data_IF_061201945499
#
_entry.id   IF_061201945499
#
_cell.length_a   1.000
_cell.length_b   1.000
_cell.length_c   1.000
_cell.angle_alpha   90.00
_cell.angle_beta   90.00
_cell.angle_gamma   90.00
#
_symmetry.space_group_name_H-M   'P 1'
#
loop_
_entity.id
_entity.type
_entity.pdbx_description
1 polymer ?
#
# COMPACT_ATOMS: atom_id res chain seq x y z
N UNK A 1 32.90 30.72 48.01
CA UNK A 1 32.29 29.85 48.17
C UNK A 1 30.52 30.18 47.35
N UNK A 2 29.93 30.46 47.99
CA UNK A 2 28.23 30.51 47.44
C UNK A 2 28.10 30.81 46.05
N UNK A 3 29.26 31.51 45.40
CA UNK A 3 29.14 32.30 43.86
C UNK A 3 29.07 30.62 43.23
N UNK A 4 29.69 30.19 43.08
CA UNK A 4 30.89 28.95 42.71
C UNK A 4 29.30 28.01 42.29
N UNK A 5 28.70 27.93 43.15
CA UNK A 5 27.24 26.56 43.26
C UNK A 5 26.18 26.97 42.75
N UNK A 6 26.15 28.59 42.69
CA UNK A 6 25.06 29.21 41.86
C UNK A 6 25.14 29.04 40.59
N UNK A 7 26.39 29.79 40.05
CA UNK A 7 26.69 29.00 38.83
C UNK A 7 26.89 27.79 37.84
N UNK A 8 27.47 26.42 39.06
CA UNK A 8 27.07 25.24 38.61
C UNK A 8 25.91 25.47 38.24
N UNK A 9 24.56 25.43 39.15
CA UNK A 9 23.06 25.23 39.38
C UNK A 9 22.84 25.59 38.12
N UNK A 10 22.86 26.79 37.56
CA UNK A 10 22.52 27.47 36.60
C UNK A 10 22.46 26.72 35.23
N UNK A 11 24.00 26.39 35.26
CA UNK A 11 24.85 25.84 33.99
C UNK A 11 23.71 24.19 33.81
N UNK A 12 23.78 23.32 34.81
CA UNK A 12 23.18 22.35 35.03
C UNK A 12 21.86 22.34 34.33
N UNK A 13 21.34 22.93 35.18
CA UNK A 13 19.77 23.20 34.70
C UNK A 13 19.78 24.12 33.26
N UNK A 14 20.21 24.84 32.63
CA UNK A 14 20.33 24.82 30.84
C UNK A 14 20.77 23.77 30.11
N UNK A 15 21.83 23.12 30.86
CA UNK A 15 22.32 21.93 29.89
C UNK A 15 21.16 20.59 30.13
N UNK A 16 20.27 20.52 31.00
CA UNK A 16 19.25 19.42 31.04
C UNK A 16 18.29 20.09 30.10
N UNK A 17 17.77 21.25 30.33
CA UNK A 17 16.69 21.77 29.40
C UNK A 17 16.35 21.62 27.89
N UNK A 18 18.19 21.67 27.39
CA UNK A 18 18.47 22.34 25.98
C UNK A 18 18.58 20.26 25.62
N UNK A 19 19.26 19.36 26.60
CA UNK A 19 19.06 17.78 26.41
C UNK A 19 17.06 17.65 25.82
N UNK A 20 16.14 18.19 26.96
CA UNK A 20 15.00 17.72 26.49
C UNK A 20 14.40 18.41 25.37
N UNK A 21 14.89 19.69 24.55
CA UNK A 21 14.21 20.31 23.55
C UNK A 21 14.18 19.41 22.49
N UNK A 22 14.99 18.65 22.38
CA UNK A 22 15.50 17.55 21.01
C UNK A 22 14.61 16.50 20.61
N UNK A 23 13.69 16.60 21.66
CA UNK A 23 12.88 15.28 21.09
C UNK A 23 11.62 16.24 20.36
N UNK A 24 11.97 16.13 19.15
CA UNK A 24 10.84 16.43 18.32
C UNK A 24 10.18 15.38 17.87
N UNK A 25 8.66 15.18 17.99
CA UNK A 25 7.74 14.50 17.88
C UNK A 25 8.24 13.92 15.93
N UNK A 26 8.46 12.80 15.86
CA UNK A 26 8.00 12.33 14.37
C UNK A 26 7.22 12.80 13.66
N UNK A 27 6.63 13.33 12.54
CA UNK A 27 5.61 13.08 11.72
C UNK A 27 4.81 11.81 11.57
N UNK A 28 4.15 11.34 11.81
CA UNK A 28 3.30 10.08 11.12
C UNK A 28 3.37 10.11 9.84
N UNK A 29 4.01 8.80 9.52
CA UNK A 29 3.53 8.40 8.35
C UNK A 29 2.54 7.46 8.31
N UNK A 30 1.51 8.19 7.08
CA UNK A 30 0.21 7.29 7.10
C UNK A 30 0.22 6.52 5.46
N UNK A 31 0.07 5.24 5.26
CA UNK A 31 -0.23 4.82 4.11
C UNK A 31 -1.40 3.60 4.17
N UNK A 32 -2.00 3.66 2.98
CA UNK A 32 -3.36 3.07 2.74
C UNK A 32 -2.64 2.03 1.70
N UNK A 33 -3.01 0.56 2.23
CA UNK A 33 -2.43 -0.29 1.41
C UNK A 33 -3.68 -1.08 0.90
N UNK A 34 -3.56 -1.01 -0.53
CA UNK A 34 -4.59 -1.93 -1.14
C UNK A 34 -3.78 -2.80 -1.66
N UNK A 35 -4.45 -4.08 -1.38
CA UNK A 35 -4.31 -5.41 -1.96
C UNK A 35 -5.58 -5.86 -2.74
N UNK A 36 -5.01 -7.02 -3.35
CA UNK A 36 -5.61 -8.28 -3.95
C UNK A 36 -4.99 -9.52 -4.15
N UNK A 37 -5.67 -10.31 -4.26
CA UNK A 37 -5.27 -11.83 -4.39
C UNK A 37 -5.97 -13.22 -5.04
N UNK A 38 -5.48 -14.15 -5.88
CA UNK A 38 -6.78 -15.13 -6.16
C UNK A 38 -7.39 -14.71 -7.17
N UNK A 39 -7.68 -13.68 -8.10
CA UNK A 39 -7.97 -13.10 -9.24
C UNK A 39 -9.28 -13.80 -10.39
N UNK A 40 -7.95 -15.03 -10.20
CA UNK A 40 -8.15 -16.27 -11.29
C UNK A 40 -8.98 -15.57 -12.48
N UNK A 41 -8.80 -14.88 -12.91
CA UNK A 41 -9.40 -14.12 -14.06
C UNK A 41 -10.69 -13.60 -13.96
N UNK A 42 -11.39 -13.46 -12.92
CA UNK A 42 -12.36 -13.44 -12.95
C UNK A 42 -12.72 -11.60 -12.76
N UNK A 43 -12.90 -11.26 -14.41
CA UNK A 43 -12.73 -9.78 -14.46
C UNK A 43 -14.35 -9.29 -14.27
N UNK A 44 -15.34 -10.01 -14.41
CA UNK A 44 -16.42 -9.29 -14.73
C UNK A 44 -17.50 -9.64 -13.45
N UNK A 45 -18.15 -9.46 -12.36
CA UNK A 45 -18.76 -9.35 -11.53
C UNK A 45 -19.58 -10.83 -11.75
N UNK A 46 -19.61 -11.55 -10.03
CA UNK A 46 -19.92 -13.20 -10.33
C UNK A 46 -21.51 -13.20 -10.52
N UNK A 47 -22.52 -13.85 -10.01
CA UNK A 47 -23.93 -14.83 -10.67
C UNK A 47 -24.34 -13.69 -9.40
N UNK A 48 -23.99 -13.27 -8.33
CA UNK A 48 -24.73 -12.54 -7.30
C UNK A 48 -24.47 -10.97 -7.22
N UNK A 49 -23.27 -10.33 -8.61
CA UNK A 49 -23.32 -8.99 -8.94
C UNK A 49 -21.80 -8.44 -8.09
N UNK A 50 -21.38 -9.35 -7.37
CA UNK A 50 -20.11 -9.16 -6.49
C UNK A 50 -19.14 -8.78 -7.30
N UNK A 51 -17.81 -8.56 -7.21
CA UNK A 51 -16.20 -7.94 -7.81
C UNK A 51 -16.59 -7.55 -9.03
N UNK A 52 -15.55 -8.07 -9.91
CA UNK A 52 -15.12 -7.04 -11.13
C UNK A 52 -14.72 -6.50 -11.33
N UNK A 53 -13.50 -6.32 -12.09
CA UNK A 53 -12.28 -5.20 -12.13
C UNK A 53 -13.37 -3.52 -12.75
N UNK A 54 -14.27 -3.27 -12.99
CA UNK A 54 -15.07 -2.17 -13.39
C UNK A 54 -15.02 -1.67 -11.84
N UNK A 55 -16.15 -2.41 -11.26
CA UNK A 55 -16.32 -2.11 -9.58
C UNK A 55 -15.01 -1.64 -8.76
N UNK A 56 -14.21 -2.77 -8.91
CA UNK A 56 -12.81 -2.32 -8.59
C UNK A 56 -11.72 -1.02 -8.71
N UNK A 57 -12.14 -0.19 -10.05
CA UNK A 57 -11.73 0.86 -10.38
C UNK A 57 -12.65 1.75 -9.70
N UNK A 58 -14.13 1.66 -9.26
CA UNK A 58 -14.74 2.55 -8.94
C UNK A 58 -14.26 2.56 -7.46
N UNK A 59 -13.87 1.76 -6.68
CA UNK A 59 -13.45 2.08 -5.27
C UNK A 59 -12.30 2.15 -5.24
N UNK A 60 -10.99 1.87 -6.33
CA UNK A 60 -9.62 2.62 -6.59
C UNK A 60 -9.59 3.76 -6.45
N UNK A 61 -10.36 4.67 -7.36
CA UNK A 61 -10.72 5.92 -7.54
C UNK A 61 -11.66 6.25 -6.71
N UNK A 62 -12.43 6.24 -5.60
CA UNK A 62 -12.96 6.61 -4.54
C UNK A 62 -11.59 6.78 -3.22
N UNK A 63 -10.95 5.65 -2.99
CA UNK A 63 -9.87 5.61 -2.26
C UNK A 63 -8.94 7.08 -2.47
N UNK A 64 -8.49 6.69 -3.74
CA UNK A 64 -7.16 7.63 -4.43
C UNK A 64 -7.83 9.30 -4.21
N UNK A 65 -9.26 9.69 -4.19
CA UNK A 65 -9.75 11.04 -3.85
C UNK A 65 -9.58 11.21 -2.83
N UNK A 66 -9.54 10.30 -1.93
CA UNK A 66 -9.21 10.77 -0.13
C UNK A 66 -8.18 11.38 -0.24
N UNK A 67 -7.15 11.00 -1.14
CA UNK A 67 -5.33 11.89 -1.07
C UNK A 67 -4.57 11.08 -0.21
N UNK A 68 -3.49 11.51 0.36
CA UNK A 68 -2.37 10.64 1.04
C UNK A 68 -1.85 9.47 0.27
N UNK A 69 -0.57 8.80 0.52
CA UNK A 69 -0.21 8.03 0.11
C UNK A 69 -0.52 6.95 0.36
N UNK A 70 -0.91 6.30 -1.20
CA UNK A 70 -1.60 5.21 -1.19
C UNK A 70 -0.24 3.67 -2.08
N UNK A 71 -0.82 2.33 -1.78
CA UNK A 71 0.07 1.32 -2.40
C UNK A 71 -0.95 0.40 -2.69
N UNK A 72 -0.88 0.29 -3.99
CA UNK A 72 -1.73 -1.13 -4.88
C UNK A 72 -1.01 -2.05 -5.19
N UNK A 73 -0.77 -3.56 -4.24
CA UNK A 73 -0.09 -4.60 -4.74
C UNK A 73 -1.33 -5.68 -5.17
N UNK A 74 -0.69 -6.94 -5.59
CA UNK A 74 -1.30 -7.95 -5.73
C UNK A 74 -0.67 -8.78 -5.50
N UNK A 75 -0.94 -10.14 -4.49
CA UNK A 75 -0.47 -11.37 -4.55
C UNK A 75 -0.24 -12.56 -4.95
N UNK A 76 -0.28 -12.40 -6.00
CA UNK A 76 -0.68 -13.65 -7.34
C UNK A 76 -1.29 -14.18 -7.39
N UNK A 77 -1.73 -15.44 -8.06
CA UNK A 77 -3.14 -16.14 -8.78
C UNK A 77 -4.11 -15.08 -9.67
N UNK A 78 -3.43 -14.77 -10.25
CA UNK A 78 -4.36 -13.73 -11.15
C UNK A 78 -4.94 -14.51 -12.56
N UNK A 79 -4.07 -15.43 -12.80
CA UNK A 79 -4.08 -16.07 -14.00
C UNK A 79 -5.07 -17.11 -13.26
N UNK A 80 -5.22 -18.26 -15.16
CA UNK A 80 -5.72 -19.36 -14.73
C UNK A 80 -7.38 -19.37 -13.64
N UNK A 81 -8.81 -19.57 -14.54
CA UNK A 81 -9.69 -19.69 -13.96
C UNK A 81 -11.49 -19.08 -14.81
N UNK A 82 -10.88 -18.72 -15.75
CA UNK A 82 -12.32 -18.48 -16.77
C UNK A 82 -11.76 -18.43 -17.84
N UNK A 83 -12.51 -18.25 -18.82
CA UNK A 83 -12.73 -18.01 -20.45
C UNK A 83 -11.99 -16.98 -20.83
N UNK A 84 -11.48 -15.57 -19.62
CA UNK A 84 -10.50 -14.58 -20.32
C UNK A 84 -9.17 -15.26 -20.11
N UNK A 85 -8.29 -16.27 -19.24
CA UNK A 85 -7.27 -16.37 -19.81
C UNK A 85 -6.73 -17.61 -20.75
N UNK A 86 -8.07 -18.75 -20.55
CA UNK A 86 -7.84 -19.71 -21.53
C UNK A 86 -7.95 -18.56 -23.59
N UNK A 87 -8.30 -17.93 -23.52
CA UNK A 87 -8.33 -17.07 -24.78
C UNK A 87 -7.27 -15.80 -24.96
N UNK A 88 -6.76 -15.04 -23.99
CA UNK A 88 -6.12 -14.07 -23.88
C UNK A 88 -4.45 -14.20 -23.17
N UNK A 89 -4.49 -15.38 -22.74
CA UNK A 89 -3.16 -16.00 -21.90
C UNK A 89 -2.79 -14.86 -21.21
N UNK A 90 -3.31 -14.34 -20.35
CA UNK A 90 -2.89 -13.40 -19.06
C UNK A 90 -2.53 -12.00 -19.76
N UNK A 91 -2.73 -11.62 -21.09
CA UNK A 91 -2.64 -10.69 -21.79
C UNK A 91 -3.57 -9.49 -21.13
N UNK A 92 -4.65 -9.46 -21.02
CA UNK A 92 -5.43 -8.41 -20.12
C UNK A 92 -5.90 -9.01 -18.52
N UNK A 93 -4.74 -9.22 -17.99
CA UNK A 93 -4.75 -9.43 -16.31
C UNK A 93 -3.34 -8.04 -16.68
N UNK A 94 -2.48 -7.98 -17.58
CA UNK A 94 -1.42 -7.08 -17.85
C UNK A 94 -2.40 -5.77 -18.19
N UNK A 95 -2.86 -5.49 -19.24
CA UNK A 95 -3.97 -4.80 -19.50
C UNK A 95 -4.33 -3.75 -18.26
N UNK A 96 -5.13 -4.55 -17.61
CA UNK A 96 -6.62 -4.35 -16.79
C UNK A 96 -5.95 -3.90 -15.01
N UNK A 97 -4.48 -4.37 -14.93
CA UNK A 97 -3.38 -4.53 -13.90
C UNK A 97 -2.66 -2.77 -14.34
N UNK A 98 -2.16 -2.36 -15.87
CA UNK A 98 -1.73 -1.53 -15.98
C UNK A 98 -3.01 0.08 -15.89
N UNK A 99 -4.09 -0.30 -16.62
CA UNK A 99 -5.39 0.85 -16.41
C UNK A 99 -5.72 1.17 -14.70
N UNK A 100 -5.22 -0.03 -14.27
CA UNK A 100 -5.60 0.29 -12.67
C UNK A 100 -5.06 0.44 -11.46
N UNK A 101 -3.34 0.97 -12.64
CA UNK A 101 -2.25 1.51 -12.04
C UNK A 101 -1.50 0.37 -10.55
N UNK A 102 -1.62 -0.71 -10.90
CA UNK A 102 -0.97 -1.68 -9.95
C UNK A 102 0.74 -1.36 -9.48
N UNK A 103 1.35 -1.35 -8.27
CA UNK A 103 2.62 -0.82 -8.61
C UNK A 103 3.73 -2.15 -8.13
N UNK A 104 2.98 -2.94 -7.46
CA UNK A 104 4.23 -4.40 -7.58
C UNK A 104 2.92 -5.66 -7.59
N UNK A 105 3.12 -7.10 -8.29
CA UNK A 105 2.61 -7.83 -7.96
C UNK A 105 3.52 -9.28 -7.36
N UNK A 106 3.49 -10.04 -6.60
CA UNK A 106 4.30 -10.95 -6.07
C UNK A 106 3.63 -12.23 -7.59
N UNK A 107 4.78 -13.06 -8.07
CA UNK A 107 4.10 -14.26 -8.54
C UNK A 107 3.23 -15.63 -7.72
N UNK A 108 2.31 -15.83 -7.86
CA UNK A 108 1.34 -16.68 -7.51
C UNK A 108 1.79 -18.17 -8.01
N UNK A 109 1.24 -19.32 -8.03
CA UNK A 109 1.50 -20.89 -8.72
C UNK A 109 0.96 -20.72 -10.06
N UNK A 110 0.13 -20.12 -10.39
CA UNK A 110 -0.85 -19.83 -11.32
C UNK A 110 -0.17 -19.50 -12.75
N UNK A 111 0.13 -17.95 -12.44
CA UNK A 111 1.31 -17.91 -13.08
C UNK A 111 2.14 -18.31 -13.87
N UNK A 112 2.52 -19.68 -13.61
CA UNK A 112 3.59 -20.36 -14.12
C UNK A 112 2.68 -21.69 -15.01
N UNK A 113 1.18 -21.64 -15.12
CA UNK A 113 0.43 -22.45 -15.75
C UNK A 113 0.47 -22.84 -17.63
N UNK A 114 1.08 -22.15 -17.94
CA UNK A 114 1.37 -21.88 -19.41
C UNK A 114 2.72 -21.98 -19.61
N UNK A 115 3.93 -22.62 -18.41
CA UNK A 115 5.28 -22.54 -18.62
C UNK A 115 6.39 -21.34 -18.10
#
# INVERSE_FOLDING_TARGET
MRFTFLFARTLTLSITLALTATVQAQDSFKLTLLHTNDTHSHHEPQSNGDGGVARQAAVLAQIRAEGGNTLLVDAGDRFTGTLFHQYYQGRDNVQLMNALGYQAMALGNHEFDNG
#
